data_IF_205329171352
#
_entry.id   IF_205329171352
#
_cell.length_a   1.000
_cell.length_b   1.000
_cell.length_c   1.000
_cell.angle_alpha   90.00
_cell.angle_beta   90.00
_cell.angle_gamma   90.00
#
_symmetry.space_group_name_H-M   'P 1'
#
loop_
_entity.id
_entity.type
_entity.pdbx_description
1 polymer ?
#
# COMPACT_ATOMS: atom_id res chain seq x y z
N UNK A 1 10.77 16.74 -3.52
CA UNK A 1 11.16 15.96 -2.66
C UNK A 1 9.99 15.17 -2.65
N UNK A 2 9.14 15.06 -3.13
CA UNK A 2 7.97 14.13 -3.41
C UNK A 2 7.40 13.78 -4.95
N UNK A 3 7.27 12.77 -5.22
CA UNK A 3 6.04 12.95 -6.57
C UNK A 3 5.14 12.00 -5.97
N UNK A 4 3.84 11.79 -7.05
CA UNK A 4 2.87 10.79 -7.21
C UNK A 4 2.48 9.74 -8.12
N UNK A 5 2.64 8.60 -7.89
CA UNK A 5 2.55 7.57 -8.35
C UNK A 5 0.84 7.17 -8.92
N UNK A 6 0.14 7.02 -9.76
CA UNK A 6 -0.89 6.56 -9.81
C UNK A 6 -0.80 4.57 -10.42
N UNK A 7 -2.20 4.23 -9.77
CA UNK A 7 -2.43 2.57 -10.29
C UNK A 7 -3.29 2.26 -11.55
N UNK A 8 -3.22 3.55 -12.57
CA UNK A 8 -3.46 3.48 -13.56
C UNK A 8 -2.19 2.16 -13.82
N UNK A 9 -3.00 0.91 -14.72
CA UNK A 9 -2.09 0.10 -15.57
C UNK A 9 -1.56 -0.62 -14.50
N UNK A 10 -1.76 -0.95 -13.06
CA UNK A 10 -1.54 -1.93 -12.30
C UNK A 10 -2.61 -3.51 -13.09
N UNK A 11 -2.17 -4.63 -12.58
CA UNK A 11 -2.46 -6.16 -13.92
C UNK A 11 -3.65 -6.53 -12.84
N UNK A 12 -4.71 -7.00 -12.78
CA UNK A 12 -5.70 -7.70 -12.17
C UNK A 12 -6.16 -7.08 -11.02
N UNK A 13 -6.38 -5.91 -11.56
CA UNK A 13 -7.59 -4.67 -10.65
C UNK A 13 -7.15 -4.30 -9.56
N UNK A 14 -5.50 -4.73 -9.06
CA UNK A 14 -5.05 -4.40 -8.11
C UNK A 14 -5.04 -3.08 -7.10
N UNK A 15 -5.80 -2.30 -6.11
CA UNK A 15 -6.01 -0.91 -5.93
C UNK A 15 -4.54 -0.59 -5.04
N UNK A 16 -4.86 1.12 -5.16
CA UNK A 16 -4.16 1.50 -4.33
C UNK A 16 -3.88 1.01 -3.05
N UNK A 17 -5.02 0.94 -2.44
CA UNK A 17 -4.98 -0.10 -1.11
C UNK A 17 -4.23 -1.00 -1.04
N UNK A 18 -4.39 -2.02 -1.94
CA UNK A 18 -3.67 -3.37 -1.85
C UNK A 18 -1.99 -3.47 -2.11
N UNK A 19 -2.24 -2.69 -3.18
CA UNK A 19 -0.24 -1.89 -2.78
C UNK A 19 0.00 -1.19 -1.40
N UNK A 20 -0.76 -0.56 -0.95
CA UNK A 20 -0.61 0.13 0.66
C UNK A 20 -0.40 -1.48 1.48
N UNK A 21 -1.05 -2.21 1.75
CA UNK A 21 -1.45 -2.97 2.75
C UNK A 21 -0.18 -4.21 2.21
N UNK A 22 0.12 -4.07 1.21
CA UNK A 22 1.41 -5.27 0.62
C UNK A 22 2.16 -4.61 1.30
N UNK A 23 2.72 -3.44 1.29
CA UNK A 23 3.94 -2.73 1.50
C UNK A 23 3.91 -2.95 3.36
N UNK A 24 3.63 -3.26 3.76
CA UNK A 24 3.54 -3.37 4.86
C UNK A 24 3.97 -4.99 5.56
N UNK A 25 3.86 -5.58 4.98
CA UNK A 25 4.38 -6.98 4.53
C UNK A 25 5.81 -7.12 4.82
N UNK A 26 6.09 -6.22 3.96
CA UNK A 26 8.01 -6.02 3.79
C UNK A 26 8.82 -4.78 5.29
N UNK A 27 7.88 -4.73 5.74
CA UNK A 27 8.18 -4.03 7.02
C UNK A 27 8.36 -2.64 6.60
N UNK A 28 7.86 -1.85 5.58
CA UNK A 28 8.04 -0.68 5.44
C UNK A 28 6.33 0.27 5.89
N UNK A 29 6.60 1.15 6.20
CA UNK A 29 5.36 2.21 6.37
C UNK A 29 4.82 2.64 4.82
N UNK A 30 3.43 2.21 4.39
CA UNK A 30 2.63 2.47 3.17
C UNK A 30 3.00 3.94 3.45
N UNK A 31 3.20 4.86 1.97
CA UNK A 31 3.13 6.18 1.65
C UNK A 31 1.89 6.71 1.64
N UNK A 32 1.31 7.79 1.31
CA UNK A 32 -0.07 8.66 1.23
C UNK A 32 -0.22 8.01 0.19
N UNK A 33 -1.90 7.79 0.35
CA UNK A 33 -2.63 7.17 -0.50
C UNK A 33 -4.00 8.20 -0.22
N UNK A 34 -4.32 8.10 -1.74
CA UNK A 34 -5.76 8.58 -2.09
C UNK A 34 -5.58 10.16 -2.10
N UNK A 35 -4.54 10.52 -2.34
CA UNK A 35 -4.49 11.93 -2.26
C UNK A 35 -3.19 12.64 -2.75
N UNK A 36 -2.79 13.39 -3.31
CA UNK A 36 -3.89 14.27 -3.70
C UNK A 36 -5.33 13.74 -4.68
N UNK A 37 -6.62 14.18 -4.84
CA UNK A 37 -7.41 13.73 -5.43
C UNK A 37 -7.68 14.01 -7.12
N UNK A 38 -6.50 14.99 -7.39
CA UNK A 38 -6.42 14.83 -9.23
C UNK A 38 -5.73 13.49 -9.67
N UNK A 39 -5.21 12.76 -8.98
CA UNK A 39 -4.50 11.20 -9.72
C UNK A 39 -5.29 10.44 -9.18
N UNK A 40 -5.94 9.65 -9.72
CA UNK A 40 -6.56 7.95 -9.73
C UNK A 40 -5.78 7.40 -9.05
N UNK A 41 -6.02 6.58 -8.09
CA UNK A 41 -5.45 5.74 -7.33
C UNK A 41 -3.88 6.29 -7.19
N UNK A 42 -3.90 7.30 -6.35
CA UNK A 42 -2.64 8.17 -5.84
C UNK A 42 -1.81 7.43 -4.30
N UNK A 43 -0.36 7.09 -5.04
CA UNK A 43 0.51 7.14 -3.95
C UNK A 43 1.81 8.02 -4.05
N UNK A 44 1.23 8.62 -2.96
CA UNK A 44 2.36 9.91 -3.03
C UNK A 44 3.47 9.96 -2.29
N UNK A 45 4.44 9.92 -2.70
CA UNK A 45 5.84 9.54 -2.05
C UNK A 45 7.08 10.18 -1.96
N UNK A 46 7.16 10.54 -0.35
CA UNK A 46 8.17 11.42 0.19
C UNK A 46 9.29 10.84 1.14
N UNK A 47 10.57 10.56 0.94
CA UNK A 47 11.62 10.14 1.42
C UNK A 47 12.21 10.93 2.58
N UNK A 48 12.35 12.53 2.29
CA UNK A 48 12.72 13.20 2.84
C UNK A 48 14.53 13.08 2.56
N UNK A 49 15.42 14.02 3.00
CA UNK A 49 16.38 14.09 3.00
C UNK A 49 17.33 13.08 3.77
N UNK A 50 16.91 12.64 5.11
CA UNK A 50 17.67 11.84 6.02
C UNK A 50 17.70 10.42 5.71
N UNK A 51 17.02 10.07 4.56
CA UNK A 51 16.37 8.49 4.10
C UNK A 51 18.45 7.97 3.51
N UNK A 52 18.72 6.98 3.79
CA UNK A 52 19.71 6.58 3.15
C UNK A 52 19.29 5.69 2.06
N UNK A 53 20.08 5.82 0.81
CA UNK A 53 20.25 5.51 -0.10
C UNK A 53 19.94 3.85 0.21
N UNK A 54 20.32 2.92 0.59
CA UNK A 54 20.31 1.85 1.17
C UNK A 54 18.56 1.79 1.13
N UNK A 55 18.11 2.52 1.99
CA UNK A 55 16.58 2.67 2.56
C UNK A 55 15.81 2.97 0.94
N UNK A 56 16.12 3.62 0.08
CA UNK A 56 15.42 4.35 -0.61
C UNK A 56 15.35 2.62 -1.94
N UNK A 57 16.53 2.46 -2.09
CA UNK A 57 16.58 1.28 -3.33
C UNK A 57 15.86 0.04 -2.80
N UNK A 58 16.34 -0.25 -1.34
CA UNK A 58 15.27 -1.19 -0.53
C UNK A 58 13.75 -0.92 -0.88
N UNK A 59 12.96 0.45 -0.71
CA UNK A 59 11.94 0.59 -1.49
C UNK A 59 11.28 0.32 -2.61
N UNK A 60 12.19 0.72 -3.47
CA UNK A 60 12.43 0.85 -4.81
C UNK A 60 12.10 -0.91 -5.60
N UNK A 61 13.02 -1.72 -4.69
CA UNK A 61 12.67 -3.10 -4.40
C UNK A 61 11.62 -3.70 -4.41
N UNK A 62 11.39 -3.02 -3.25
CA UNK A 62 9.65 -3.53 -2.35
C UNK A 62 8.25 -3.55 -3.70
N UNK A 63 8.14 -2.33 -4.32
CA UNK A 63 7.61 -1.54 -5.11
C UNK A 63 7.76 -2.90 -6.62
N UNK A 64 8.73 -3.04 -7.24
CA UNK A 64 9.01 -3.80 -8.40
C UNK A 64 8.39 -5.16 -8.25
N UNK A 65 8.85 -6.39 -6.74
CA UNK A 65 8.46 -7.30 -6.02
C UNK A 65 6.54 -6.90 -6.31
N UNK A 66 5.87 -6.16 -5.63
CA UNK A 66 4.80 -5.89 -5.59
C UNK A 66 4.21 -6.00 -6.65
N UNK A 67 4.82 -5.64 -7.62
CA UNK A 67 4.60 -5.01 -9.41
C UNK A 67 4.36 -6.61 -9.94
N UNK A 68 5.13 -7.27 -9.60
CA UNK A 68 5.23 -8.39 -10.33
C UNK A 68 4.71 -9.64 -9.22
N UNK A 69 3.97 -9.65 -7.89
CA UNK A 69 3.27 -10.18 -7.49
C UNK A 69 1.89 -9.99 -7.84
N UNK A 70 1.43 -8.82 -8.41
CA UNK A 70 0.45 -8.26 -8.64
C UNK A 70 -0.08 -8.87 -10.06
N UNK A 71 1.00 -9.52 -10.84
CA UNK A 71 0.81 -10.07 -12.38
C UNK A 71 0.42 -11.32 -11.83
N UNK A 72 1.53 -12.10 -11.05
CA UNK A 72 1.37 -13.83 -10.85
C UNK A 72 0.71 -13.80 -9.93
N UNK A 73 0.47 -13.62 -8.66
CA UNK A 73 -0.70 -13.55 -7.73
C UNK A 73 -1.29 -12.63 -6.82
N UNK A 74 -2.15 -12.18 -7.98
CA UNK A 74 -3.03 -10.57 -6.99
C UNK A 74 -3.43 -11.05 -6.02
N UNK A 75 -3.94 -12.50 -5.45
CA UNK A 75 -4.77 -12.45 -4.13
C UNK A 75 -3.14 -12.27 -2.83
N UNK A 76 -2.42 -12.34 -3.07
CA UNK A 76 -1.15 -12.20 -2.15
C UNK A 76 -1.63 -10.77 -1.60
N UNK A 77 -2.18 -9.59 -2.72
CA UNK A 77 -2.07 -8.21 -2.22
C UNK A 77 -3.70 -8.14 -1.68
N UNK A 78 -4.29 -8.96 -2.25
CA UNK A 78 -5.46 -8.22 -1.97
C UNK A 78 -6.08 -9.08 -0.72
N UNK A 79 -5.14 -10.07 0.09
CA UNK A 79 -5.39 -10.55 1.06
C UNK A 79 -4.55 -9.98 2.65
N UNK A 80 -3.49 -9.24 1.91
CA UNK A 80 -2.28 -8.43 2.44
C UNK A 80 -3.31 -7.32 3.79
N UNK A 81 -2.49 -7.07 4.80
CA UNK A 81 -1.18 -7.45 5.40
C UNK A 81 -1.34 -9.39 5.91
N UNK A 82 -0.28 -9.76 5.85
CA UNK A 82 -0.36 -11.30 6.68
C UNK A 82 0.69 -11.08 8.20
N UNK A 83 1.92 -10.28 7.89
CA UNK A 83 3.18 -10.00 8.65
C UNK A 83 2.82 -8.99 9.73
N UNK A 84 1.41 -8.17 9.55
CA UNK A 84 0.96 -7.57 11.19
C UNK A 84 0.46 -8.18 12.05
N UNK A 85 0.05 -7.70 13.29
CA UNK A 85 -0.21 -8.29 14.70
C UNK A 85 -1.69 -8.34 13.91
N UNK A 86 -2.11 -7.90 13.47
CA UNK A 86 -3.40 -8.22 12.76
C UNK A 86 -3.80 -7.84 11.51
N UNK A 87 -5.09 -8.46 10.51
CA UNK A 87 -5.30 -8.09 9.52
C UNK A 87 -5.62 -7.02 9.15
N UNK A 88 -6.19 -7.08 7.49
CA UNK A 88 -7.47 -6.18 7.64
C UNK A 88 -8.63 -6.25 7.99
N UNK A 89 -8.93 -4.87 8.52
CA UNK A 89 -10.08 -5.04 9.36
C UNK A 89 -11.52 -4.84 8.58
N UNK A 90 -12.70 -5.11 8.72
CA UNK A 90 -13.80 -4.97 8.04
C UNK A 90 -13.90 -3.44 7.90
N UNK A 91 -14.17 -2.32 7.42
CA UNK A 91 -14.37 -0.98 8.04
C UNK A 91 -15.88 -0.81 7.22
N UNK A 92 -16.15 -1.73 7.08
CA UNK A 92 -17.75 -1.63 6.43
C UNK A 92 -18.73 -2.42 7.33
N UNK A 93 -18.37 -3.30 8.38
CA UNK A 93 -18.88 -3.80 9.44
C UNK A 93 -18.39 -2.18 10.70
N UNK A 94 -17.15 -2.32 11.01
CA UNK A 94 -16.71 -1.07 11.82
C UNK A 94 -18.02 0.30 12.14
N UNK A 95 -18.02 0.49 10.10
CA UNK A 95 -18.91 2.10 10.44
C UNK A 95 -20.28 1.57 10.15
N UNK A 96 -20.99 0.19 10.01
CA UNK A 96 -22.44 0.16 10.66
C UNK A 96 -22.39 -0.33 11.52
N UNK A 97 -21.71 -1.04 12.21
CA UNK A 97 -22.33 -1.76 13.61
C UNK A 97 -21.06 -1.05 14.71
N UNK A 98 -20.73 0.03 14.87
CA UNK A 98 -19.40 0.39 15.84
C UNK A 98 -19.81 0.45 17.17
N UNK A 99 -18.58 -0.77 17.55
CA UNK A 99 -18.47 -0.89 19.11
C UNK A 99 -17.81 -0.09 20.08
N UNK A 100 -18.32 1.00 20.31
CA UNK A 100 -17.34 2.39 21.07
C UNK A 100 -17.76 2.12 22.70
N UNK A 101 -17.81 0.87 23.18
CA UNK A 101 -17.69 0.71 24.46
C UNK A 101 -17.94 -1.29 24.79
N UNK A 102 -17.14 -1.27 26.07
CA UNK A 102 -17.04 -3.11 26.17
C UNK A 102 -18.59 -3.41 26.93
#
# INVERSE_FOLDING_TARGET
HEFVLSDKGIPNDITTEDIAKRILDYGMYAPTIYFPLIVNGALMIEPTETETRANLDRFIDILFKIYDEAKENPEILRTAPHNTPIGRLDAVLAARTPKLRE
#
